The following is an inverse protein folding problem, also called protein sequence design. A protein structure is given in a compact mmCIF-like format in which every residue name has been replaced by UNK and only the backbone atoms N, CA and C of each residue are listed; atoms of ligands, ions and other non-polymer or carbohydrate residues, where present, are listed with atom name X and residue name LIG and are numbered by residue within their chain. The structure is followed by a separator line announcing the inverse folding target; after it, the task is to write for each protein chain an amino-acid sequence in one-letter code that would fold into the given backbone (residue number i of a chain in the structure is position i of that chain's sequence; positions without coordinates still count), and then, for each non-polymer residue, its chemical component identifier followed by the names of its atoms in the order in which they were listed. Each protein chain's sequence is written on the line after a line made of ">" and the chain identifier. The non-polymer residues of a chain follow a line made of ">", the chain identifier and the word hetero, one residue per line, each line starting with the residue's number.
data_IF_487842572912
#
_entry.id   IF_487842572912
#
_cell.length_a   1.000
_cell.length_b   1.000
_cell.length_c   1.000
_cell.angle_alpha   90.00
_cell.angle_beta   90.00
_cell.angle_gamma   90.00
#
_symmetry.space_group_name_H-M   'P 1'
#
loop_
_entity.id
_entity.type
_entity.pdbx_description
1 polymer ?
#
# COMPACT_ATOMS: atom_id res chain seq x y z
N UNK A 1 -16.89 -21.29 8.89
CA UNK A 1 -16.26 -20.73 7.69
C UNK A 1 -15.05 -19.83 7.48
N UNK A 2 -13.63 -20.03 7.35
CA UNK A 2 -12.71 -19.02 7.83
C UNK A 2 -12.95 -18.06 6.24
N UNK A 3 -13.25 -16.88 6.74
CA UNK A 3 -13.27 -15.84 5.63
C UNK A 3 -11.65 -15.28 5.36
N UNK A 4 -11.94 -15.64 3.83
CA UNK A 4 -10.51 -15.11 3.05
C UNK A 4 -10.46 -14.11 2.24
N UNK A 5 -10.19 -13.03 1.69
CA UNK A 5 -9.97 -11.88 0.48
C UNK A 5 -9.65 -12.68 -0.60
N UNK A 6 -9.48 -13.80 -0.96
CA UNK A 6 -9.47 -14.65 -2.01
C UNK A 6 -10.80 -14.81 -2.72
N UNK A 7 -11.78 -15.40 -1.76
CA UNK A 7 -13.01 -15.60 -1.96
C UNK A 7 -14.27 -14.33 -2.00
N UNK A 8 -13.61 -13.54 -0.46
CA UNK A 8 -14.64 -12.53 -0.25
C UNK A 8 -14.41 -11.14 -0.23
N UNK A 9 -13.14 -11.03 -1.06
CA UNK A 9 -12.86 -9.32 -0.95
C UNK A 9 -13.64 -8.89 -1.98
N UNK A 10 -13.13 -7.71 -1.88
CA UNK A 10 -13.72 -6.24 -3.58
C UNK A 10 -12.65 -7.37 -4.92
N UNK A 11 -12.96 -6.45 -6.40
CA UNK A 11 -12.31 -6.88 -7.33
C UNK A 11 -10.65 -7.09 -7.00
N UNK A 12 -10.31 -5.66 -6.97
CA UNK A 12 -9.21 -5.41 -6.56
C UNK A 12 -8.02 -6.22 -5.54
N UNK A 13 -8.64 -6.18 -4.20
CA UNK A 13 -8.50 -7.20 -3.43
C UNK A 13 -8.24 -8.93 -3.76
N UNK A 14 -8.71 -9.10 -4.54
CA UNK A 14 -8.79 -10.72 -5.30
C UNK A 14 -7.79 -10.41 -6.13
N UNK A 15 -7.81 -9.58 -6.50
CA UNK A 15 -6.64 -9.51 -8.05
C UNK A 15 -5.10 -9.90 -7.27
N UNK A 16 -5.01 -8.75 -6.30
CA UNK A 16 -3.28 -8.63 -5.51
C UNK A 16 -3.19 -9.88 -4.44
N UNK A 17 -4.22 -10.72 -3.92
CA UNK A 17 -4.37 -11.64 -2.72
C UNK A 17 -3.00 -12.55 -2.90
N UNK A 18 -2.52 -12.48 -3.61
CA UNK A 18 -0.89 -13.68 -4.23
C UNK A 18 -0.33 -12.35 -3.13
N UNK A 19 -0.02 -10.97 -3.51
CA UNK A 19 0.96 -10.06 -3.13
C UNK A 19 0.90 -10.39 -1.26
N UNK A 20 -0.55 -9.88 -0.87
CA UNK A 20 -0.89 -9.61 0.37
C UNK A 20 -0.76 -10.65 1.54
N UNK A 21 -1.05 -12.05 0.88
CA UNK A 21 -0.50 -13.07 1.68
C UNK A 21 1.45 -13.34 1.75
N UNK A 22 1.82 -12.88 0.86
CA UNK A 22 3.02 -12.84 0.65
C UNK A 22 4.28 -11.90 1.26
N UNK A 23 3.63 -10.59 1.23
CA UNK A 23 4.28 -9.43 1.48
C UNK A 23 4.09 -9.13 2.94
N UNK A 24 2.27 -8.51 3.09
CA UNK A 24 1.65 -7.77 4.12
C UNK A 24 0.23 -8.90 4.18
N UNK A 25 0.41 -9.58 4.93
CA UNK A 25 -0.26 -10.43 5.09
C UNK A 25 -1.12 -10.21 6.84
N UNK A 26 -0.72 -9.32 7.48
CA UNK A 26 -1.68 -8.29 8.43
C UNK A 26 -2.28 -7.29 7.83
N UNK A 27 -2.56 -6.81 6.92
CA UNK A 27 -3.95 -6.51 6.07
C UNK A 27 -5.25 -7.40 6.06
N UNK A 28 -4.88 -8.53 5.90
CA UNK A 28 -6.15 -9.44 5.37
C UNK A 28 -6.75 -9.61 7.21
N UNK A 29 -5.59 -9.88 8.04
CA UNK A 29 -5.85 -10.34 9.75
C UNK A 29 -6.24 -8.50 10.07
N UNK A 30 -6.66 -7.33 9.73
CA UNK A 30 -7.41 -6.34 10.16
C UNK A 30 -8.29 -6.23 9.59
N UNK A 31 -8.73 -6.50 8.13
CA UNK A 31 -9.79 -7.02 7.26
C UNK A 31 -10.94 -7.64 8.00
N UNK A 32 -10.38 -9.08 8.16
CA UNK A 32 -10.97 -10.37 8.88
C UNK A 32 -11.66 -9.59 10.38
N UNK A 33 -10.95 -8.37 11.17
CA UNK A 33 -11.28 -8.45 11.95
C UNK A 33 -12.31 -7.36 12.27
N UNK A 34 -12.33 -6.60 11.32
CA UNK A 34 -13.38 -5.35 11.20
C UNK A 34 -13.58 -4.65 10.51
N UNK A 35 -13.13 -4.96 9.19
CA UNK A 35 -13.79 -4.59 7.93
C UNK A 35 -14.85 -5.76 7.51
N UNK A 36 -14.18 -6.78 6.64
CA UNK A 36 -14.99 -7.56 6.29
C UNK A 36 -15.87 -6.88 4.87
N UNK A 37 -16.51 -7.92 4.39
CA UNK A 37 -17.00 -7.80 2.98
C UNK A 37 -18.22 -8.72 3.07
N UNK A 38 -19.12 -8.36 2.17
CA UNK A 38 -20.13 -9.55 2.24
C UNK A 38 -20.74 -9.82 0.92
N UNK A 39 -19.74 -9.39 -0.30
CA UNK A 39 -19.75 -9.60 -1.94
C UNK A 39 -20.23 -8.29 -2.15
N UNK A 40 -20.07 -7.59 -3.52
CA UNK A 40 -20.73 -6.36 -4.35
C UNK A 40 -20.18 -5.41 -4.00
N UNK A 41 -18.65 -5.06 -3.66
CA UNK A 41 -18.39 -4.03 -2.92
C UNK A 41 -18.67 -3.27 -1.63
N UNK A 42 -19.59 -4.26 -0.82
CA UNK A 42 -19.73 -3.84 0.31
C UNK A 42 -19.16 -4.05 1.78
N UNK A 43 -19.22 -3.40 2.52
CA UNK A 43 -18.30 -3.83 3.86
C UNK A 43 -19.57 -4.64 4.81
N UNK A 44 -18.81 -5.35 5.32
CA UNK A 44 -19.65 -6.15 6.48
C UNK A 44 -20.43 -5.83 7.25
N UNK A 45 -21.20 -5.93 7.66
CA UNK A 45 -22.25 -5.32 9.20
C UNK A 45 -21.69 -6.09 10.59
N UNK A 46 -21.29 -5.33 11.41
CA UNK A 46 -20.96 -5.28 12.83
C UNK A 46 -22.24 -4.95 13.77
N UNK A 47 -22.44 -5.65 14.78
CA UNK A 47 -23.37 -5.39 15.91
C UNK A 47 -22.85 -4.71 17.17
N UNK A 48 -23.07 -4.11 17.94
CA UNK A 48 -22.77 -3.84 19.46
C UNK A 48 -21.74 -2.39 18.74
N UNK A 49 -21.59 -1.80 17.97
CA UNK A 49 -21.32 -0.08 16.98
C UNK A 49 -22.22 0.99 17.70
N UNK A 50 -22.23 2.10 18.01
CA UNK A 50 -23.03 3.13 18.01
C UNK A 50 -22.53 4.00 16.50
N UNK A 51 -23.56 4.58 16.34
CA UNK A 51 -23.64 4.90 15.04
C UNK A 51 -22.42 6.15 14.64
N UNK A 52 -21.46 6.44 15.56
CA UNK A 52 -20.27 7.38 15.65
C UNK A 52 -19.21 6.48 15.42
N UNK A 53 -19.51 5.21 15.87
CA UNK A 53 -18.07 4.03 15.65
C UNK A 53 -18.82 3.58 14.49
N UNK A 54 -19.61 3.43 13.89
CA UNK A 54 -19.66 2.56 12.64
C UNK A 54 -19.19 3.83 11.86
N UNK A 55 -19.39 5.17 11.42
CA UNK A 55 -18.40 6.21 10.55
C UNK A 55 -17.32 6.30 11.20
N UNK A 56 -16.55 6.06 12.18
CA UNK A 56 -15.50 5.90 12.51
C UNK A 56 -14.87 4.56 12.01
N UNK A 57 -15.35 3.66 11.81
CA UNK A 57 -15.38 2.40 11.18
C UNK A 57 -14.88 1.86 9.79
N UNK A 58 -16.33 3.02 9.06
CA UNK A 58 -15.97 3.35 7.78
C UNK A 58 -15.02 3.96 7.28
N UNK A 59 -14.74 5.03 8.12
CA UNK A 59 -13.47 6.09 7.53
C UNK A 59 -12.09 5.32 7.80
N UNK A 60 -12.16 4.47 9.10
CA UNK A 60 -11.04 3.47 8.94
C UNK A 60 -10.93 2.30 7.45
N UNK A 61 -11.85 1.38 7.51
CA UNK A 61 -11.68 0.84 5.97
C UNK A 61 -10.99 1.30 5.20
N UNK A 62 -11.13 2.41 4.27
CA UNK A 62 -11.53 3.70 2.93
C UNK A 62 -9.88 4.06 3.52
N UNK A 63 -9.48 4.59 4.75
CA UNK A 63 -7.96 4.37 4.68
C UNK A 63 -6.94 3.27 4.89
N UNK A 64 -7.63 2.20 5.56
CA UNK A 64 -6.93 0.73 5.14
C UNK A 64 -6.81 0.37 3.87
N UNK A 65 -7.72 0.61 3.27
CA UNK A 65 -8.10 0.48 1.32
C UNK A 65 -6.61 1.01 0.80
N UNK A 66 -6.61 2.12 0.83
CA UNK A 66 -6.37 3.43 0.89
C UNK A 66 -5.04 2.70 1.09
N UNK A 67 -4.39 2.27 2.05
CA UNK A 67 -2.82 1.64 2.64
C UNK A 67 -2.22 0.61 1.47
N UNK A 68 -3.52 -0.56 1.31
CA UNK A 68 -3.21 -1.50 0.30
C UNK A 68 -2.90 -1.27 -1.13
N UNK A 69 -3.74 -0.62 -1.76
CA UNK A 69 -3.33 0.16 -3.12
C UNK A 69 -2.25 0.99 -3.29
N UNK A 70 -1.67 1.68 -2.26
CA UNK A 70 -0.47 2.93 -2.13
C UNK A 70 0.77 1.78 -2.19
N UNK A 71 0.53 0.39 -1.03
CA UNK A 71 1.90 -0.56 -1.06
C UNK A 71 1.66 -0.95 -2.26
N UNK A 72 0.69 -1.44 -2.58
CA UNK A 72 0.82 -2.71 -4.09
C UNK A 72 1.07 -1.80 -5.62
N UNK A 73 0.22 -0.55 -6.00
CA UNK A 73 1.33 0.56 -6.61
C UNK A 73 2.75 1.14 -7.00
N UNK A 74 3.16 0.99 -5.60
CA UNK A 74 4.96 1.00 -5.65
C UNK A 74 5.44 -0.09 -6.27
N UNK A 75 4.72 -1.23 -5.36
CA UNK A 75 5.14 -2.54 -5.74
C UNK A 75 5.79 -2.52 -7.41
N UNK A 76 4.17 -2.33 -8.02
CA UNK A 76 4.23 -3.02 -9.54
C UNK A 76 4.99 -1.36 -9.80
N UNK A 77 5.65 -0.33 -9.50
CA UNK A 77 6.18 0.59 -10.51
C UNK A 77 7.78 0.23 -9.83
N UNK A 78 7.94 -0.72 -8.73
CA UNK A 78 9.23 -0.87 -8.42
C UNK A 78 9.87 -2.12 -9.01
N UNK A 79 8.93 -3.20 -9.82
CA UNK A 79 9.17 -3.73 -10.51
C UNK A 79 9.23 -3.87 -12.17
N UNK A 80 8.80 -2.66 -12.33
CA UNK A 80 8.53 -2.09 -13.83
C UNK A 80 10.28 -2.55 -14.38
N UNK A 81 10.01 -2.56 -15.65
CA UNK A 81 11.22 -3.01 -16.50
C UNK A 81 11.70 -1.55 -17.30
N UNK A 82 11.13 -0.67 -17.39
CA UNK A 82 11.49 0.84 -17.95
C UNK A 82 12.84 0.94 -17.13
N UNK A 83 12.83 0.76 -15.75
CA UNK A 83 13.88 1.17 -15.53
C UNK A 83 15.01 0.30 -14.94
N UNK A 84 15.07 -0.93 -16.03
CA UNK A 84 16.77 -1.31 -16.76
C UNK A 84 16.61 -1.44 -17.72
N UNK A 85 15.96 -0.43 -18.29
CA UNK A 85 15.89 -0.34 -20.21
C UNK A 85 16.60 1.44 -20.37
N UNK A 86 17.85 1.08 -21.07
CA UNK A 86 17.99 2.28 -21.73
C UNK A 86 17.20 3.48 -22.23
N UNK A 87 17.52 4.53 -21.86
CA UNK A 87 16.98 5.59 -22.00
C UNK A 87 17.34 6.31 -23.21
N UNK A 88 16.96 5.82 -24.47
CA UNK A 88 16.98 6.10 -25.56
C UNK A 88 16.03 7.55 -26.60
N UNK A 89 15.38 8.21 -25.85
CA UNK A 89 14.60 8.81 -26.15
C UNK A 89 13.94 9.98 -25.00
N UNK A 90 13.59 11.45 -25.40
CA UNK A 90 13.09 11.97 -24.67
C UNK A 90 11.79 11.04 -23.90
N UNK A 91 10.71 10.30 -24.42
CA UNK A 91 9.41 9.58 -24.17
C UNK A 91 9.50 8.51 -22.97
N UNK A 92 11.21 8.22 -22.89
CA UNK A 92 11.26 6.72 -21.38
C UNK A 92 11.70 7.36 -20.89
N UNK A 93 12.50 8.58 -20.83
CA UNK A 93 13.01 9.75 -20.01
C UNK A 93 11.64 10.13 -19.19
N UNK A 94 10.91 10.68 -19.68
CA UNK A 94 9.38 11.38 -19.17
C UNK A 94 8.70 10.45 -18.74
N UNK A 95 8.51 8.91 -19.25
CA UNK A 95 7.63 7.85 -18.35
C UNK A 95 8.76 7.45 -16.72
N UNK A 96 9.42 7.43 -16.74
CA UNK A 96 10.57 7.18 -15.60
C UNK A 96 10.61 8.43 -14.75
N UNK A 97 10.25 9.62 -15.36
CA UNK A 97 10.24 10.47 -13.80
C UNK A 97 9.04 10.90 -13.55
N UNK A 98 7.92 10.26 -14.63
CA UNK A 98 6.41 10.28 -14.13
C UNK A 98 6.11 9.11 -13.01
N UNK A 99 6.64 7.61 -13.32
CA UNK A 99 6.61 6.85 -12.58
C UNK A 99 7.41 6.77 -10.99
N UNK A 100 8.70 7.75 -11.09
CA UNK A 100 9.41 8.33 -9.59
C UNK A 100 8.77 9.02 -8.97
N UNK A 101 7.87 10.09 -9.37
CA UNK A 101 6.91 10.84 -9.13
C UNK A 101 5.99 10.02 -8.42
N UNK A 102 5.41 9.12 -9.40
CA UNK A 102 4.15 8.54 -8.52
C UNK A 102 4.24 7.74 -7.58
N UNK A 103 5.76 7.01 -7.20
CA UNK A 103 6.06 6.19 -6.35
C UNK A 103 6.42 7.08 -4.91
N UNK A 104 6.55 8.21 -5.21
CA UNK A 104 6.99 9.52 -3.32
C UNK A 104 5.40 9.96 -3.78
N UNK A 105 4.68 10.01 -4.51
CA UNK A 105 3.94 10.60 -3.65
C UNK A 105 2.59 9.63 -3.31
N UNK A 106 3.07 8.12 -3.63
CA UNK A 106 2.14 6.84 -3.26
C UNK A 106 3.09 6.83 -1.69
N UNK A 107 4.10 7.08 -1.51
CA UNK A 107 4.71 7.19 -0.23
C UNK A 107 4.25 8.58 0.69
N UNK A 108 3.85 9.04 0.41
CA UNK A 108 3.11 10.39 1.13
C UNK A 108 1.92 9.70 1.57
N UNK A 109 1.10 9.76 0.63
CA UNK A 109 -0.09 9.09 0.40
C UNK A 109 -0.72 7.73 1.63
N UNK A 110 0.31 6.67 1.87
CA UNK A 110 0.48 5.85 2.56
C UNK A 110 0.82 6.03 4.22
N UNK A 111 1.77 7.43 4.59
CA UNK A 111 2.48 7.67 5.64
C UNK A 111 0.76 8.28 6.33
N UNK A 112 0.18 9.15 5.70
CA UNK A 112 -1.08 10.07 5.44
C UNK A 112 -2.10 9.09 6.16
N UNK A 113 -2.17 7.90 5.30
CA UNK A 113 -3.34 7.01 5.75
C UNK A 113 -3.22 6.16 7.14
N UNK A 114 -1.83 5.68 7.33
CA UNK A 114 -1.74 5.21 8.52
C UNK A 114 -2.02 5.65 9.79
N UNK A 115 -1.16 7.38 9.70
CA UNK A 115 -1.72 8.49 10.49
C UNK A 115 -3.59 8.19 11.17
N UNK A 116 -3.77 8.27 10.21
CA UNK A 116 -5.34 7.82 9.92
C UNK A 116 -5.84 6.66 10.70
N UNK A 117 -5.38 5.57 10.44
CA UNK A 117 -5.70 4.20 10.92
C UNK A 117 -5.93 4.37 12.56
N UNK A 118 -4.54 5.06 12.56
CA UNK A 118 -4.16 4.99 14.24
C UNK A 118 -4.67 5.98 15.34
N UNK A 119 -5.02 6.66 14.75
CA UNK A 119 -5.48 7.81 15.36
C UNK A 119 -7.68 7.74 15.29
N UNK A 120 -7.62 6.57 14.37
CA UNK A 120 -8.88 6.33 14.51
C UNK A 120 -9.51 5.39 15.97
N UNK A 121 -8.25 4.81 15.87
CA UNK A 121 -8.13 3.21 16.69
C UNK A 121 -7.54 3.67 18.54
N UNK A 122 -6.78 4.45 18.43
CA UNK A 122 -6.22 4.40 19.72
C UNK A 122 -7.52 5.64 20.53
N UNK A 123 -7.00 4.97 21.78
CA UNK A 123 -7.78 5.39 22.83
C UNK A 123 -7.17 6.91 23.22
N UNK A 124 -7.92 8.07 23.59
CA UNK A 124 -7.44 8.88 24.54
C UNK A 124 -6.39 8.52 25.46
N UNK A 125 -5.39 9.23 25.09
CA UNK A 125 -3.99 8.62 26.82
C UNK A 125 -4.53 10.31 27.50
N UNK A 126 -4.32 9.92 28.95
CA UNK A 126 -4.33 11.63 29.32
C UNK A 126 -3.72 13.00 29.10
N UNK A 127 -2.42 12.42 28.63
CA UNK A 127 -1.84 13.32 28.73
C UNK A 127 -1.31 13.38 27.28
N UNK A 128 -1.35 12.88 26.20
CA UNK A 128 -1.36 13.05 24.85
C UNK A 128 -2.33 12.60 23.78
N UNK A 129 -1.76 13.13 22.50
CA UNK A 129 -3.01 13.44 21.55
C UNK A 129 -2.95 11.99 21.05
N UNK A 130 -3.87 11.39 20.43
CA UNK A 130 -3.84 10.57 19.63
C UNK A 130 -3.11 10.59 18.39
N UNK A 131 -3.23 11.80 17.94
CA UNK A 131 -2.60 12.22 16.96
C UNK A 131 -0.95 12.28 16.57
N UNK A 132 -0.33 12.64 17.92
CA UNK A 132 1.05 12.47 18.84
C UNK A 132 1.26 11.03 18.52
N UNK A 133 0.20 10.22 19.22
CA UNK A 133 1.46 8.50 19.61
C UNK A 133 0.48 8.07 17.54
N UNK A 134 0.24 8.25 17.01
CA UNK A 134 -0.12 7.99 15.64
C UNK A 134 1.42 8.25 14.88
N UNK A 135 1.72 9.65 15.00
CA UNK A 135 2.48 9.90 14.60
C UNK A 135 3.91 9.14 15.10
N UNK A 136 3.90 9.07 16.30
CA UNK A 136 5.21 7.71 16.74
C UNK A 136 5.35 7.00 15.97
N UNK A 137 4.36 6.19 16.18
CA UNK A 137 3.83 4.45 15.05
C UNK A 137 4.71 5.19 13.86
N UNK A 138 3.93 5.83 13.20
CA UNK A 138 4.26 6.12 11.56
C UNK A 138 5.77 6.41 11.82
N UNK A 139 6.35 7.19 12.36
CA UNK A 139 8.09 7.52 12.58
C UNK A 139 8.96 6.49 11.90
N UNK A 140 8.61 5.03 11.70
CA UNK A 140 9.09 4.13 10.87
C UNK A 140 9.10 4.15 9.50
N UNK A 141 8.43 5.63 8.93
CA UNK A 141 8.08 5.84 7.46
C UNK A 141 8.56 7.10 7.48
N UNK A 142 8.85 7.65 8.22
CA UNK A 142 9.56 9.26 8.20
C UNK A 142 10.91 10.05 7.06
N UNK A 143 11.68 8.24 7.31
CA UNK A 143 12.88 8.37 6.50
C UNK A 143 12.33 8.25 4.60
N UNK A 144 11.02 7.25 4.23
CA UNK A 144 11.11 7.12 3.00
C UNK A 144 9.64 8.49 2.69
N UNK A 145 9.38 9.60 3.64
CA UNK A 145 8.77 10.80 3.36
C UNK A 145 9.49 11.92 3.48
N UNK A 146 10.69 11.90 3.77
CA UNK A 146 11.41 12.61 4.00
C UNK A 146 11.99 12.91 2.37
N UNK A 147 12.41 11.22 1.82
CA UNK A 147 12.91 11.34 0.35
C UNK A 147 12.16 11.90 -0.60
N UNK A 148 10.63 11.48 -0.36
CA UNK A 148 9.47 12.17 -1.19
C UNK A 148 10.09 13.61 -1.85
N UNK A 149 10.15 14.27 -0.48
CA UNK A 149 10.56 16.22 -0.59
C UNK A 149 11.60 16.34 -1.60
N UNK A 150 12.52 15.39 -1.59
CA UNK A 150 14.15 15.53 -3.05
C UNK A 150 13.20 15.25 -3.90
N UNK A 151 11.98 14.00 -4.42
CA UNK A 151 11.67 13.82 -5.57
C UNK A 151 10.54 14.98 -5.83
N UNK A 152 10.09 15.41 -5.13
CA UNK A 152 8.28 16.25 -5.62
C UNK A 152 8.91 17.57 -4.97
N UNK A 153 9.63 18.39 -4.67
CA UNK A 153 9.35 19.89 -3.92
C UNK A 153 11.39 19.99 -4.35
N UNK A 154 12.34 19.81 -4.39
CA UNK A 154 13.22 20.45 -4.61
C UNK A 154 13.85 20.74 -5.78
N UNK A 155 14.85 21.67 -6.00
CA UNK A 155 15.40 22.11 -7.36
C UNK A 155 15.66 20.48 -8.22
N UNK A 156 15.42 20.13 -9.26
CA UNK A 156 15.94 19.40 -10.20
C UNK A 156 17.27 19.05 -10.45
N UNK A 157 18.31 18.13 -10.02
CA UNK A 157 19.12 17.70 -10.88
C UNK A 157 19.56 16.79 -11.88
N UNK A 158 19.24 17.31 -13.47
CA UNK A 158 19.27 16.28 -14.48
C UNK A 158 20.26 14.94 -13.97
N UNK A 159 19.57 14.13 -14.02
CA UNK A 159 19.73 12.44 -14.28
C UNK A 159 21.11 12.21 -14.67
N UNK A 160 21.37 11.08 -14.32
CA UNK A 160 22.79 10.54 -15.36
C UNK A 160 22.52 9.44 -15.62
N UNK A 161 23.37 9.40 -16.69
CA UNK A 161 23.81 8.05 -17.41
C UNK A 161 24.77 7.23 -17.38
N UNK A 162 24.91 6.49 -17.47
CA UNK A 162 26.09 5.33 -17.83
C UNK A 162 26.02 5.13 -19.13
N UNK A 163 27.71 4.32 -19.44
CA UNK A 163 27.71 4.11 -21.06
C UNK A 163 26.66 3.23 -21.51
N UNK A 164 26.15 2.68 -20.70
CA UNK A 164 24.77 2.08 -21.84
C UNK A 164 23.75 2.47 -21.31
N UNK A 165 23.12 3.55 -21.07
CA UNK A 165 21.89 4.78 -21.35
C UNK A 165 21.27 4.79 -20.11
N UNK A 166 21.69 3.45 -18.79
CA UNK A 166 20.75 3.55 -17.68
C UNK A 166 21.05 4.65 -16.97
N UNK A 167 19.60 4.95 -16.21
CA UNK A 167 19.79 5.53 -15.41
C UNK A 167 19.85 5.61 -14.18
N UNK A 168 20.77 6.69 -13.36
CA UNK A 168 21.36 6.98 -12.41
C UNK A 168 20.81 8.01 -11.94
N UNK A 169 20.74 7.81 -10.27
CA UNK A 169 20.53 9.07 -9.44
C UNK A 169 21.57 9.51 -8.55
N UNK A 170 22.14 10.38 -8.40
CA UNK A 170 23.01 10.76 -6.87
C UNK A 170 22.49 10.44 -5.55
N UNK A 171 22.97 9.77 -5.10
CA UNK A 171 22.80 8.74 -3.45
C UNK A 171 21.80 10.19 -2.78
N UNK A 172 21.29 9.65 -1.86
CA UNK A 172 20.10 10.57 -1.21
C UNK A 172 20.30 10.65 0.13
N UNK A 173 20.78 11.96 0.82
CA UNK A 173 21.29 12.28 1.44
C UNK A 173 20.22 12.19 2.92
N UNK A 174 20.30 10.49 3.55
CA UNK A 174 20.12 10.07 5.12
C UNK A 174 20.63 10.44 6.50
N UNK A 175 21.32 11.13 6.38
CA UNK A 175 22.49 11.51 7.93
C UNK A 175 23.04 12.83 7.42
N UNK A 176 23.59 14.31 7.88
CA UNK A 176 23.60 15.01 8.24
C UNK A 176 25.08 15.56 7.77
N UNK A 177 26.02 14.52 6.72
CA UNK A 177 26.96 14.06 6.56
C UNK A 177 26.82 15.15 4.78
N UNK A 178 27.43 16.07 4.18
CA UNK A 178 26.86 17.18 3.51
C UNK A 178 27.22 16.76 2.21
N UNK A 179 28.43 16.34 2.30
CA UNK A 179 29.62 16.24 0.63
C UNK A 179 29.09 15.96 -0.36
N UNK A 180 28.86 14.22 -0.01
CA UNK A 180 28.56 13.47 -1.43
C UNK A 180 26.88 13.12 -1.52
N UNK A 181 25.80 13.30 -1.23
CA UNK A 181 25.00 13.21 -1.43
C UNK A 181 23.71 14.74 -1.49
N UNK A 182 22.54 14.07 -2.50
CA UNK A 182 21.79 15.32 -2.61
C UNK A 182 20.94 15.24 -1.57
N UNK A 183 20.62 16.38 -1.24
CA UNK A 183 19.69 17.41 -0.57
C UNK A 183 18.90 18.76 -0.56
N UNK A 184 18.21 19.09 -0.19
CA UNK A 184 17.11 20.72 -0.74
C UNK A 184 18.28 21.81 -0.61
N UNK A 185 19.83 21.76 -0.76
CA UNK A 185 20.63 22.83 -0.30
C UNK A 185 21.54 22.50 -1.86
N UNK A 186 21.41 21.42 -2.18
CA UNK A 186 22.48 20.84 -3.27
C UNK A 186 22.18 21.29 -4.53
N UNK A 187 23.59 22.03 -5.34
CA UNK A 187 23.66 23.12 -5.80
C UNK A 187 24.47 22.54 -7.10
N UNK A 188 24.19 22.27 -8.11
CA UNK A 188 24.54 21.84 -9.81
C UNK A 188 25.91 21.28 -9.67
N UNK A 189 26.88 22.37 -8.85
CA UNK A 189 28.19 22.34 -8.87
C UNK A 189 28.85 21.49 -7.83
N UNK A 190 28.30 21.15 -7.15
CA UNK A 190 28.33 19.73 -6.36
C UNK A 190 28.89 18.68 -6.81
N UNK A 191 30.02 18.75 -7.69
CA UNK A 191 30.21 17.33 -8.96
C UNK A 191 30.55 16.65 -8.75
N UNK A 192 30.65 15.99 -7.68
CA UNK A 192 30.67 14.68 -6.50
C UNK A 192 29.85 13.53 -6.60
N UNK A 193 28.16 13.71 -6.57
CA UNK A 193 27.58 13.16 -6.14
C UNK A 193 27.98 11.28 -6.31
N UNK A 194 27.85 10.64 -5.31
CA UNK A 194 27.73 9.42 -5.35
C UNK A 194 26.58 8.95 -6.53
N UNK A 195 27.09 8.04 -7.64
CA UNK A 195 25.39 7.53 -8.32
C UNK A 195 25.09 6.48 -7.94
N UNK A 196 23.75 6.55 -7.85
CA UNK A 196 23.28 4.75 -7.80
C UNK A 196 22.29 4.51 -9.07
N UNK A 197 21.64 3.17 -9.44
CA UNK A 197 21.25 3.19 -10.11
C UNK A 197 19.77 3.00 -9.47
N UNK A 198 18.40 4.24 -10.41
CA UNK A 198 16.91 4.05 -9.92
C UNK A 198 16.47 2.84 -9.60
N UNK A 199 16.82 1.46 -10.31
CA UNK A 199 16.12 0.41 -10.35
C UNK A 199 16.60 -0.30 -8.97
N UNK A 200 17.47 -0.26 -8.67
CA UNK A 200 18.37 -0.63 -7.00
C UNK A 200 17.51 0.12 -5.89
N UNK A 201 17.70 0.91 -5.86
CA UNK A 201 17.16 2.01 -4.77
C UNK A 201 15.91 1.83 -4.63
N UNK A 202 14.77 2.21 -5.90
CA UNK A 202 13.40 1.52 -5.75
C UNK A 202 12.95 -0.10 -5.23
N UNK A 203 13.45 -1.00 -5.51
CA UNK A 203 13.72 -2.33 -5.04
C UNK A 203 13.82 -2.55 -3.58
N UNK A 204 14.99 -1.70 -3.51
CA UNK A 204 15.03 -1.97 -1.71
C UNK A 204 14.28 -0.97 -0.75
N UNK A 205 13.48 0.11 -1.73
CA UNK A 205 12.99 0.77 -0.60
C UNK A 205 12.00 0.22 -0.89
N UNK A 206 11.33 -0.51 -1.95
CA UNK A 206 9.69 -1.28 -1.72
C UNK A 206 9.87 -2.52 -0.76
N UNK A 207 11.18 -3.12 -0.82
CA UNK A 207 11.27 -3.65 0.51
C UNK A 207 10.92 -3.27 1.83
N UNK A 208 11.79 -2.39 2.34
CA UNK A 208 11.58 -1.70 3.71
C UNK A 208 10.38 -1.05 3.74
N UNK A 209 9.12 -0.09 2.47
CA UNK A 209 7.73 -0.17 2.35
C UNK A 209 6.95 -1.21 2.72
N UNK A 210 7.39 -2.40 2.41
CA UNK A 210 6.22 -3.60 2.42
C UNK A 210 6.46 -4.37 3.73
N UNK A 211 7.88 -4.20 4.40
CA UNK A 211 8.04 -4.57 6.04
C UNK A 211 7.72 -3.48 6.24
N UNK A 212 8.15 -2.59 6.36
CA UNK A 212 7.42 -1.51 7.70
C UNK A 212 5.86 -1.41 7.67
N UNK A 213 5.38 -1.70 6.25
CA UNK A 213 3.62 -1.56 6.59
C UNK A 213 3.08 -2.57 6.99
N UNK A 214 3.75 -3.67 7.06
CA UNK A 214 3.41 -4.77 7.63
C UNK A 214 3.31 -4.92 9.35
N UNK A 215 4.31 -4.70 9.14
CA UNK A 215 4.89 -3.95 11.46
C UNK A 215 3.90 -3.39 11.74
N UNK A 216 3.53 -2.19 10.92
CA UNK A 216 2.02 -1.15 11.27
C UNK A 216 1.09 -1.84 11.43
N UNK A 217 0.74 -2.63 10.30
CA UNK A 217 -0.81 -3.26 10.15
C UNK A 217 -0.78 -4.54 11.33
N UNK A 218 0.23 -5.24 11.93
CA UNK A 218 0.03 -5.99 13.10
C UNK A 218 -0.18 -4.91 14.33
N UNK A 219 0.73 -3.71 14.73
CA UNK A 219 -0.14 -2.55 15.32
C UNK A 219 -1.45 -2.65 15.67
N UNK A 220 -1.75 -2.19 14.57
CA UNK A 220 -3.38 -1.97 14.09
C UNK A 220 -4.07 -3.40 14.69
N UNK A 221 -3.96 -4.10 14.13
CA UNK A 221 -4.23 -5.20 14.76
C UNK A 221 -4.58 -5.74 16.13
N UNK A 222 -3.06 -5.18 17.14
CA UNK A 222 -3.45 -5.51 18.26
C UNK A 222 -4.49 -4.15 19.28
N UNK A 223 -4.55 -3.02 18.41
CA UNK A 223 -5.44 -1.79 18.67
C UNK A 223 -7.23 -2.64 18.35
N UNK A 224 -7.23 -3.39 17.61
CA UNK A 224 -8.34 -3.77 17.15
C UNK A 224 -8.57 -4.90 18.06
N UNK A 225 -8.18 -6.15 18.51
CA UNK A 225 -8.19 -6.83 19.32
C UNK A 225 -8.59 -5.70 20.86
N UNK A 226 -8.10 -5.14 21.00
CA UNK A 226 -8.45 -4.35 22.09
C UNK A 226 -9.71 -3.94 22.06
N UNK A 227 -9.95 -3.34 20.68
CA UNK A 227 -11.32 -2.72 21.00
C UNK A 227 -12.63 -3.69 20.86
N UNK A 228 -12.33 -4.48 19.84
CA UNK A 228 -13.18 -5.53 20.23
C UNK A 228 -13.19 -6.18 21.45
N UNK A 229 -12.29 -6.50 22.24
CA UNK A 229 -12.47 -6.99 23.73
C UNK A 229 -13.19 -5.90 24.80
N UNK A 230 -13.37 -5.10 24.51
CA UNK A 230 -13.92 -3.52 25.06
C UNK A 230 -15.77 -3.62 24.76
N UNK A 231 -16.20 -3.50 23.57
CA UNK A 231 -17.29 -3.60 22.57
C UNK A 231 -17.99 -4.57 22.41
N UNK A 232 -17.40 -5.96 22.59
CA UNK A 232 -17.75 -7.14 22.28
C UNK A 232 -18.34 -7.50 21.04
N UNK A 233 -18.07 -6.55 19.96
CA UNK A 233 -18.73 -6.67 18.80
C UNK A 233 -18.76 -7.71 17.92
N UNK A 234 -19.58 -8.05 17.26
CA UNK A 234 -19.05 -9.13 15.76
C UNK A 234 -19.64 -8.85 14.76
N UNK A 235 -18.70 -9.42 13.78
CA UNK A 235 -18.78 -9.09 11.88
C UNK A 235 -19.91 -9.97 12.11
N UNK A 236 -21.26 -9.77 11.25
CA UNK A 236 -22.18 -10.40 11.15
C UNK A 236 -21.89 -10.75 9.35
N UNK A 237 -21.57 -11.73 9.04
CA UNK A 237 -21.22 -11.96 7.80
C UNK A 237 -22.71 -12.93 6.87
N UNK A 238 -23.47 -11.91 6.24
CA UNK A 238 -24.59 -12.58 5.64
C UNK A 238 -24.34 -12.87 3.92
N UNK A 239 -24.33 -14.03 3.61
CA UNK A 239 -24.36 -14.13 2.27
C UNK A 239 -25.72 -13.77 1.56
N UNK A 240 -25.88 -12.83 0.74
CA UNK A 240 -26.67 -12.39 -0.72
C UNK A 240 -26.34 -13.96 -1.67
N UNK A 241 -26.97 -14.93 -1.36
CA UNK A 241 -27.43 -15.87 -2.06
C UNK A 241 -27.81 -15.08 -3.44
N UNK A 242 -26.98 -15.40 -4.12
CA UNK A 242 -27.35 -14.46 -5.58
C UNK A 242 -28.24 -15.14 -6.03
N UNK A 243 -29.73 -15.15 -6.01
CA UNK A 243 -30.60 -15.85 -6.82
C UNK A 243 -30.61 -15.90 -8.43
N UNK A 244 -30.29 -16.87 -9.00
CA UNK A 244 -31.08 -15.98 -10.72
C UNK A 244 -32.26 -15.42 -10.95
N UNK A 245 -32.81 -14.71 -12.02
CA UNK A 245 -34.06 -13.92 -11.92
C UNK A 245 -34.86 -15.29 -12.07
N UNK A 246 -34.44 -16.76 -12.17
CA UNK A 246 -35.27 -18.30 -11.90
C UNK A 246 -35.78 -18.25 -10.60
N UNK A 247 -34.95 -17.60 -9.41
CA UNK A 247 -35.29 -17.97 -8.40
C UNK A 247 -34.65 -19.58 -7.66
N UNK A 248 -33.57 -19.80 -8.52
CA UNK A 248 -32.92 -21.27 -8.18
C UNK A 248 -31.49 -20.74 -7.76
N UNK A 249 -31.48 -21.68 -6.24
CA UNK A 249 -30.39 -20.91 -5.60
C UNK A 249 -29.07 -21.81 -6.52
N UNK A 250 -27.90 -20.60 -7.06
CA UNK A 250 -26.96 -21.28 -7.68
C UNK A 250 -25.62 -21.23 -6.48
N UNK A 251 -25.23 -22.41 -6.10
CA UNK A 251 -24.22 -22.41 -5.42
C UNK A 251 -22.80 -22.45 -6.33
N UNK A 252 -22.04 -21.69 -6.45
CA UNK A 252 -20.75 -21.36 -6.70
C UNK A 252 -19.83 -22.35 -6.31
N UNK A 253 -19.59 -23.65 -6.29
CA UNK A 253 -18.87 -24.65 -6.17
C UNK A 253 -18.03 -24.28 -7.18
N UNK A 254 -16.38 -23.19 -6.62
CA UNK A 254 -15.55 -22.97 -7.88
C UNK A 254 -14.95 -24.48 -7.67
N UNK A 255 -15.18 -25.77 -8.24
CA UNK A 255 -14.42 -26.76 -8.75
C UNK A 255 -14.13 -26.86 -10.00
N UNK A 256 -12.54 -26.85 -10.16
CA UNK A 256 -11.28 -26.94 -11.36
C UNK A 256 -12.04 -28.25 -12.26
N UNK A 257 -11.87 -27.72 -13.41
CA UNK A 257 -11.23 -28.98 -14.40
C UNK A 257 -11.41 -28.00 -15.74
N UNK A 258 -9.89 -28.18 -17.06
CA UNK A 258 -9.37 -29.17 -17.52
C UNK A 258 -9.78 -29.00 -18.83
N UNK A 259 -9.05 -29.08 -19.60
CA UNK A 259 -8.88 -29.37 -20.95
C UNK A 259 -9.85 -29.62 -21.97
N UNK A 260 -9.71 -29.25 -23.33
CA UNK A 260 -10.08 -30.40 -24.22
C UNK A 260 -11.17 -29.73 -24.88
N UNK A 261 -11.55 -29.01 -26.10
CA UNK A 261 -10.90 -29.52 -27.24
C UNK A 261 -11.63 -30.09 -28.26
N UNK A 262 -12.23 -29.18 -29.21
CA UNK A 262 -13.41 -29.74 -30.71
C UNK A 262 -13.42 -28.83 -31.50
N UNK A 263 -12.89 -29.33 -32.77
CA UNK A 263 -12.98 -28.71 -33.95
C UNK A 263 -14.22 -28.87 -34.54
N UNK A 264 -14.68 -27.54 -35.30
CA UNK A 264 -15.59 -28.11 -36.30
C UNK A 264 -15.09 -27.50 -37.58
N UNK A 265 -14.98 -28.01 -38.44
CA UNK A 265 -15.29 -28.31 -39.86
C UNK A 265 -16.43 -27.92 -40.30
N UNK A 266 -17.02 -27.07 -40.65
CA UNK A 266 -17.91 -26.96 -42.59
C UNK A 266 -18.05 -25.42 -42.88
#
# INVERSE_FOLDING_TARGET
>A
MQYDLEKHGDSFEKNVFGFIREKIPAYEENWKLYIGHRGKGRMAEITGLSEVEEKERVNFSQHHYTILESIYLMHLISKDDIFNSPVLSFWVYSEINIKIIAYHALAGRLKDNFSNCFELMLKKSTNESKAEIAKNYCGVLDALYERRNLFLHSIKVPMSFDEHNLIQYPEIQTTSNQHDSFGNKSNWYDSQFKLRYISDELKKYQIEVETASNDLLYKLTDELNQFKKDKLFQLLFSFETIFDTKNIPVAYISGSMGHQGVDFNL
#
